data_IF_196845599640
#
_entry.id   IF_196845599640
#
_cell.length_a   1.000
_cell.length_b   1.000
_cell.length_c   1.000
_cell.angle_alpha   90.00
_cell.angle_beta   90.00
_cell.angle_gamma   90.00
#
_symmetry.space_group_name_H-M   'P 1'
#
loop_
_entity.id
_entity.type
_entity.pdbx_description
1 polymer ?
#
# COMPACT_ATOMS: atom_id res chain seq x y z
N UNK A 1 -30.06 53.29 45.14
CA UNK A 1 -30.01 51.38 45.63
C UNK A 1 -29.75 51.07 43.71
N UNK A 2 -28.88 50.99 43.44
CA UNK A 2 -28.08 50.44 41.97
C UNK A 2 -27.80 48.92 42.19
N UNK A 3 -28.53 48.19 41.66
CA UNK A 3 -28.02 46.50 41.28
C UNK A 3 -27.20 46.73 39.94
N UNK A 4 -26.20 46.33 40.48
CA UNK A 4 -25.09 46.39 38.98
C UNK A 4 -25.83 44.59 38.49
N UNK A 5 -25.84 43.93 37.47
CA UNK A 5 -25.87 42.82 36.59
C UNK A 5 -24.66 42.62 36.01
N UNK A 6 -24.22 41.69 36.78
CA UNK A 6 -22.71 41.17 35.92
C UNK A 6 -23.07 40.10 35.22
N UNK A 7 -23.05 40.19 34.03
CA UNK A 7 -22.97 39.36 32.80
C UNK A 7 -21.75 38.58 32.39
N UNK A 8 -21.71 37.63 33.21
CA UNK A 8 -20.78 36.67 32.69
C UNK A 8 -20.13 35.88 31.33
N UNK A 9 -19.72 36.30 30.96
CA UNK A 9 -19.43 36.10 29.36
C UNK A 9 -18.34 34.40 29.59
N UNK A 10 -19.22 33.05 29.09
CA UNK A 10 -18.88 31.99 29.18
C UNK A 10 -18.45 31.69 27.65
N UNK A 11 -17.19 31.97 27.64
CA UNK A 11 -15.79 31.77 26.38
C UNK A 11 -16.37 30.12 26.73
N UNK A 12 -16.82 29.70 25.40
CA UNK A 12 -16.80 28.05 25.11
C UNK A 12 -15.45 28.31 24.13
N UNK A 13 -14.58 27.57 24.53
CA UNK A 13 -13.55 27.33 23.81
C UNK A 13 -13.73 25.49 23.30
N UNK A 14 -14.60 25.89 21.36
CA UNK A 14 -14.00 24.70 20.73
C UNK A 14 -12.88 24.22 20.98
N UNK A 15 -12.28 23.36 20.96
CA UNK A 15 -11.30 22.82 20.84
C UNK A 15 -11.40 21.99 19.36
N UNK A 16 -11.37 22.14 18.42
CA UNK A 16 -10.98 21.41 17.18
C UNK A 16 -10.51 20.22 17.02
N UNK A 17 -10.85 19.32 17.83
CA UNK A 17 -10.14 17.61 16.94
C UNK A 17 -10.21 17.68 15.38
N UNK A 18 -8.75 18.34 15.00
CA UNK A 18 -8.60 18.17 13.90
C UNK A 18 -8.20 17.08 13.79
N UNK A 19 -9.33 16.32 12.61
CA UNK A 19 -8.79 14.87 12.04
C UNK A 19 -7.20 14.88 11.47
N UNK A 20 -6.64 13.79 11.99
CA UNK A 20 -5.09 13.50 11.31
C UNK A 20 -5.21 13.58 9.49
N UNK A 21 -5.00 14.42 8.92
CA UNK A 21 -4.69 14.33 7.76
C UNK A 21 -3.85 12.92 7.45
N UNK A 22 -4.33 12.01 6.95
CA UNK A 22 -4.04 10.95 6.16
C UNK A 22 -2.44 10.95 5.20
N UNK A 23 -1.24 11.26 6.11
CA UNK A 23 0.00 11.70 5.40
C UNK A 23 0.40 10.53 4.76
N UNK A 24 0.81 10.68 3.46
CA UNK A 24 1.32 9.74 2.04
C UNK A 24 2.09 9.00 2.91
N UNK A 25 2.29 8.00 2.98
CA UNK A 25 3.49 6.98 3.56
C UNK A 25 4.73 7.64 3.00
N UNK A 26 5.48 8.06 3.48
CA UNK A 26 6.75 8.69 2.84
C UNK A 26 8.17 7.52 3.47
N UNK A 27 9.11 7.82 2.74
CA UNK A 27 10.36 7.08 2.76
C UNK A 27 10.83 6.96 4.13
N UNK A 28 10.87 5.71 4.88
CA UNK A 28 11.33 5.67 6.55
C UNK A 28 10.27 5.75 7.20
N UNK A 29 9.44 6.24 7.08
CA UNK A 29 7.87 5.80 7.65
C UNK A 29 7.79 4.33 7.93
N UNK A 30 7.07 4.04 9.35
CA UNK A 30 6.44 2.46 9.43
C UNK A 30 5.10 2.63 8.71
N UNK A 31 4.74 1.79 8.08
CA UNK A 31 3.50 1.36 7.18
C UNK A 31 2.52 0.78 8.38
N UNK A 32 1.46 1.00 8.26
CA UNK A 32 0.49 0.40 9.22
C UNK A 32 0.50 -0.94 8.62
N UNK A 33 -0.08 -2.32 9.67
CA UNK A 33 -0.08 -3.51 9.34
C UNK A 33 -1.41 -3.51 8.64
N UNK A 34 -1.33 -4.48 7.50
CA UNK A 34 -2.59 -4.89 7.15
C UNK A 34 -2.71 -6.21 7.53
N UNK A 35 -4.14 -7.02 7.56
CA UNK A 35 -4.50 -8.27 7.12
C UNK A 35 -5.64 -8.23 6.44
N UNK A 36 -5.73 -8.69 5.14
CA UNK A 36 -6.43 -8.71 4.24
C UNK A 36 -6.94 -10.11 3.83
N UNK A 37 -8.08 -10.21 3.23
CA UNK A 37 -8.89 -11.47 2.71
C UNK A 37 -8.09 -11.79 1.22
N UNK A 38 -7.51 -12.88 1.07
CA UNK A 38 -6.98 -13.32 -0.27
C UNK A 38 -7.33 -14.64 -0.66
N UNK A 39 -6.89 -14.93 -1.54
CA UNK A 39 -7.28 -16.25 -2.32
C UNK A 39 -7.52 -17.56 -1.69
N UNK A 40 -6.34 -18.00 -1.18
CA UNK A 40 -6.37 -18.86 0.04
C UNK A 40 -6.08 -18.89 1.35
N UNK A 41 -6.78 -17.49 1.73
CA UNK A 41 -6.77 -17.05 3.41
C UNK A 41 -6.73 -15.73 3.06
N UNK A 42 -6.01 -15.51 4.76
CA UNK A 42 -5.72 -14.21 4.97
C UNK A 42 -4.05 -13.96 4.58
N UNK A 43 -3.86 -12.39 3.88
CA UNK A 43 -2.85 -12.07 3.62
C UNK A 43 -2.13 -10.92 4.20
N UNK A 44 -1.05 -10.90 4.96
CA UNK A 44 -0.29 -9.83 5.82
C UNK A 44 0.27 -8.92 5.22
N UNK A 45 0.59 -7.51 5.10
CA UNK A 45 1.28 -7.15 4.77
C UNK A 45 1.85 -5.91 6.28
N UNK A 46 2.80 -5.98 6.38
CA UNK A 46 4.26 -6.89 5.55
C UNK A 46 3.90 -8.47 5.33
N UNK A 47 4.15 -9.29 4.40
CA UNK A 47 4.08 -10.38 4.16
C UNK A 47 4.86 -11.08 5.23
N UNK A 48 4.17 -12.13 5.56
CA UNK A 48 5.01 -13.13 6.83
C UNK A 48 5.92 -13.94 6.11
N UNK A 49 6.89 -13.93 7.02
CA UNK A 49 8.33 -14.55 6.76
C UNK A 49 9.19 -13.93 5.41
N UNK A 50 8.71 -13.10 4.76
CA UNK A 50 9.36 -11.94 4.04
C UNK A 50 10.43 -11.05 4.35
N UNK A 51 11.74 -10.62 3.62
CA UNK A 51 12.77 -9.96 3.96
C UNK A 51 12.29 -8.76 3.38
N UNK A 52 11.45 -8.62 2.20
CA UNK A 52 10.87 -7.60 1.43
C UNK A 52 8.98 -8.11 1.30
N UNK A 53 8.60 -6.54 1.14
CA UNK A 53 7.20 -7.05 0.82
C UNK A 53 6.84 -5.56 -0.39
N UNK A 54 6.78 -6.35 -1.46
CA UNK A 54 6.11 -5.43 -2.69
C UNK A 54 5.01 -4.81 -2.51
N UNK A 55 4.25 -3.83 -2.30
CA UNK A 55 2.47 -3.71 -1.97
C UNK A 55 2.12 -2.95 -3.13
N UNK A 56 1.07 -3.76 -4.10
CA UNK A 56 0.74 -2.68 -5.24
C UNK A 56 -1.08 -2.53 -5.40
N UNK A 57 -1.42 -1.44 -4.86
CA UNK A 57 -2.54 -1.05 -4.93
C UNK A 57 -3.02 -0.74 -6.63
N UNK A 58 -4.35 -2.03 -6.94
CA UNK A 58 -4.75 -2.18 -8.24
C UNK A 58 -6.42 -1.93 -8.01
N UNK A 59 -6.55 -1.66 -9.71
CA UNK A 59 -8.37 -2.19 -10.17
C UNK A 59 -8.11 -2.78 -11.28
N UNK A 60 -9.37 -3.39 -11.25
CA UNK A 60 -9.59 -4.02 -12.95
C UNK A 60 -9.66 -3.24 -13.90
N UNK A 61 -9.95 -2.02 -13.69
CA UNK A 61 -10.64 -0.66 -14.80
C UNK A 61 -9.26 0.46 -14.95
N UNK A 62 -7.84 -0.34 -14.44
CA UNK A 62 -6.91 0.54 -14.03
C UNK A 62 -6.09 0.01 -15.25
N UNK A 63 -5.73 1.37 -16.32
CA UNK A 63 -4.98 0.64 -18.10
C UNK A 63 -3.51 0.46 -17.28
N UNK A 64 -2.80 1.16 -16.70
CA UNK A 64 -1.69 1.51 -16.33
C UNK A 64 -0.93 -0.39 -15.59
N UNK A 65 -1.89 -0.59 -14.48
CA UNK A 65 -1.82 -1.95 -13.81
C UNK A 65 -2.15 -2.96 -14.23
N UNK A 66 -2.42 -3.24 -15.22
CA UNK A 66 -2.46 -4.37 -16.81
C UNK A 66 -0.79 -4.00 -17.22
N UNK A 67 -0.37 -3.23 -17.46
CA UNK A 67 1.45 -2.97 -17.81
C UNK A 67 2.17 -3.39 -16.39
N UNK A 68 1.71 -3.19 -15.23
CA UNK A 68 2.76 -3.27 -13.73
C UNK A 68 2.69 -5.05 -13.62
N UNK A 69 1.73 -5.57 -13.97
CA UNK A 69 1.33 -6.93 -13.39
C UNK A 69 2.70 -8.24 -14.03
N UNK A 70 2.93 -7.91 -15.48
CA UNK A 70 4.06 -9.04 -16.09
C UNK A 70 5.56 -8.70 -15.25
N UNK A 71 5.56 -7.25 -15.02
CA UNK A 71 6.74 -7.16 -14.28
C UNK A 71 6.61 -7.58 -13.15
N UNK A 72 5.80 -7.17 -12.29
CA UNK A 72 5.50 -8.15 -10.70
C UNK A 72 5.76 -9.42 -11.08
N UNK A 73 5.07 -10.04 -11.89
CA UNK A 73 5.42 -11.16 -12.05
C UNK A 73 7.15 -11.96 -12.13
N UNK A 74 7.50 -10.79 -12.98
CA UNK A 74 9.04 -11.40 -13.14
C UNK A 74 9.88 -10.89 -11.66
N UNK A 75 9.53 -10.04 -11.19
CA UNK A 75 10.43 -9.80 -9.72
C UNK A 75 9.63 -11.25 -9.13
N UNK A 76 8.18 -11.21 -8.78
CA UNK A 76 8.39 -12.38 -7.55
C UNK A 76 9.09 -13.25 -8.13
N UNK A 77 9.26 -14.32 -9.18
CA UNK A 77 9.42 -15.24 -9.78
C UNK A 77 11.88 -15.40 -9.41
N UNK A 78 11.93 -13.75 -10.05
CA UNK A 78 13.50 -13.59 -9.69
C UNK A 78 13.85 -13.48 -8.37
N UNK A 79 12.92 -13.04 -7.14
CA UNK A 79 13.97 -12.71 -5.95
C UNK A 79 12.85 -12.98 -5.11
N UNK A 80 11.79 -13.72 -5.59
CA UNK A 80 11.04 -14.75 -4.24
C UNK A 80 11.64 -15.30 -3.36
N UNK A 81 12.60 -16.39 -3.70
CA UNK A 81 13.76 -17.27 -3.43
C UNK A 81 14.68 -16.07 -3.01
N UNK A 82 15.15 -15.11 -2.82
CA UNK A 82 15.92 -14.29 -2.41
C UNK A 82 15.01 -13.34 -1.29
N UNK A 83 13.68 -13.94 -0.66
CA UNK A 83 12.91 -13.09 0.38
C UNK A 83 12.14 -11.86 -0.26
N UNK A 84 11.86 -11.70 -1.75
CA UNK A 84 10.90 -10.68 -2.18
C UNK A 84 9.44 -11.38 -1.95
N UNK A 85 8.38 -10.70 -1.12
CA UNK A 85 7.13 -11.44 -1.92
C UNK A 85 6.11 -9.72 -1.93
N UNK A 86 5.28 -10.73 -3.26
CA UNK A 86 4.83 -9.21 -3.91
C UNK A 86 3.19 -9.53 -3.47
N UNK A 87 2.36 -8.45 -3.06
CA UNK A 87 0.82 -8.47 -2.46
C UNK A 87 0.53 -7.76 -3.01
N UNK A 88 -0.40 -7.74 -4.19
CA UNK A 88 -1.80 -6.49 -5.16
C UNK A 88 -2.66 -6.55 -4.31
N UNK A 89 -3.28 -5.40 -3.74
CA UNK A 89 -4.22 -5.74 -2.98
C UNK A 89 -5.42 -4.64 -4.26
N UNK A 90 -6.51 -5.54 -4.45
CA UNK A 90 -7.49 -4.84 -5.21
C UNK A 90 -8.34 -4.23 -4.40
N UNK A 91 -9.06 -2.88 -5.01
CA UNK A 91 -9.72 -2.15 -5.10
C UNK A 91 -10.96 -1.83 -5.78
N UNK A 92 -11.40 -2.82 -6.55
CA UNK A 92 -13.13 -3.38 -6.79
C UNK A 92 -13.63 -3.47 -5.76
N UNK A 93 -14.89 -2.72 -5.90
CA UNK A 93 -15.73 -3.23 -5.12
C UNK A 93 -16.67 -4.40 -5.34
N UNK A 94 -16.26 -5.02 -6.66
CA UNK A 94 -16.95 -6.33 -6.82
C UNK A 94 -15.98 -7.36 -7.44
N UNK A 95 -15.88 -8.38 -6.37
CA UNK A 95 -14.55 -9.55 -6.54
C UNK A 95 -14.34 -10.03 -7.80
N UNK A 96 -15.44 -10.29 -8.73
CA UNK A 96 -15.70 -10.60 -10.33
C UNK A 96 -15.22 -9.84 -11.41
N UNK A 97 -15.00 -8.08 -11.02
CA UNK A 97 -14.27 -7.67 -11.74
C UNK A 97 -13.14 -8.14 -11.81
N UNK A 98 -12.28 -8.03 -10.52
CA UNK A 98 -10.65 -8.64 -10.36
C UNK A 98 -10.43 -10.05 -10.48
N UNK A 99 -11.38 -10.84 -10.91
CA UNK A 99 -11.03 -12.17 -11.53
C UNK A 99 -11.14 -12.43 -12.63
N UNK A 100 -12.08 -11.48 -13.29
CA UNK A 100 -12.03 -11.21 -14.95
C UNK A 100 -10.67 -10.46 -15.23
N UNK A 101 -10.37 -9.82 -14.74
CA UNK A 101 -8.72 -8.73 -14.64
C UNK A 101 -7.55 -10.17 -14.77
N UNK A 102 -7.76 -11.24 -14.15
CA UNK A 102 -6.96 -12.00 -13.15
C UNK A 102 -6.51 -13.25 -14.80
N UNK A 103 -8.30 -13.49 -15.09
CA UNK A 103 -8.44 -14.41 -15.99
C UNK A 103 -7.51 -13.79 -17.36
N UNK A 104 -7.48 -12.64 -17.59
CA UNK A 104 -7.04 -11.88 -18.91
C UNK A 104 -5.27 -11.46 -18.45
N UNK A 105 -5.30 -11.09 -16.92
CA UNK A 105 -3.78 -10.62 -16.66
C UNK A 105 -3.10 -12.08 -15.59
N UNK A 106 -2.60 -13.01 -15.77
CA UNK A 106 -2.71 -13.85 -14.41
C UNK A 106 -1.37 -13.17 -13.67
N UNK A 107 -1.56 -13.45 -12.38
CA UNK A 107 -0.49 -13.31 -11.35
C UNK A 107 -0.48 -14.88 -10.29
N UNK A 108 1.73 -14.49 -10.17
CA UNK A 108 1.69 -15.46 -10.04
C UNK A 108 2.70 -14.94 -8.41
N UNK A 109 1.68 -13.72 -7.58
CA UNK A 109 1.90 -13.65 -6.67
C UNK A 109 0.73 -13.31 -5.77
N UNK A 110 0.78 -13.02 -4.60
CA UNK A 110 -0.31 -13.06 -3.44
C UNK A 110 -1.40 -11.53 -3.67
N UNK A 111 -2.42 -12.31 -4.21
CA UNK A 111 -3.77 -11.28 -4.00
C UNK A 111 -4.38 -10.74 -3.15
N UNK A 112 -4.85 -9.80 -2.32
CA UNK A 112 -5.39 -9.45 -1.48
C UNK A 112 -6.56 -8.50 -2.11
N UNK A 113 -7.75 -8.44 -1.10
CA UNK A 113 -9.06 -7.93 -1.48
C UNK A 113 -9.25 -7.14 -0.34
N UNK A 114 -9.88 -5.50 -0.75
CA UNK A 114 -10.29 -4.50 0.14
C UNK A 114 -11.03 -3.75 -0.56
N UNK A 115 -12.31 -4.16 -0.91
CA UNK A 115 -13.18 -3.39 -1.25
C UNK A 115 -13.76 -2.28 -0.59
N UNK A 116 -13.54 -2.29 0.54
CA UNK A 116 -13.78 -0.87 1.77
C UNK A 116 -12.91 0.50 1.32
N UNK A 117 -11.63 0.46 0.54
CA UNK A 117 -10.70 0.87 0.18
C UNK A 117 -10.14 1.47 1.54
N UNK A 118 -10.22 0.83 3.19
CA UNK A 118 -9.53 1.40 4.11
C UNK A 118 -7.92 1.30 3.82
N UNK A 119 -7.26 0.27 3.25
CA UNK A 119 -5.86 -0.01 2.95
C UNK A 119 -5.43 1.19 2.36
N UNK A 120 -6.19 1.26 1.47
CA UNK A 120 -5.87 2.60 0.56
C UNK A 120 -5.48 3.76 1.38
N UNK A 121 -6.64 3.80 1.52
CA UNK A 121 -6.53 5.44 3.00
C UNK A 121 -5.64 5.47 3.82
N UNK A 122 -5.30 3.98 4.60
CA UNK A 122 -4.06 3.84 5.01
C UNK A 122 -2.78 4.32 4.75
N UNK A 123 -2.76 4.05 3.75
CA UNK A 123 -1.31 3.84 2.84
C UNK A 123 -1.38 5.42 2.11
N UNK A 124 -2.47 6.03 1.95
CA UNK A 124 -2.63 7.33 0.92
C UNK A 124 -2.42 7.33 -0.30
N UNK A 125 -2.90 6.63 -0.94
CA UNK A 125 -2.94 6.15 -2.05
C UNK A 125 -4.46 6.97 -2.61
N UNK A 126 -3.77 8.02 -3.68
CA UNK A 126 -4.46 8.94 -4.22
C UNK A 126 -4.89 8.56 -5.99
N UNK A 127 -4.36 7.33 -6.39
CA UNK A 127 -4.64 6.65 -7.79
C UNK A 127 -3.31 5.47 -7.71
N UNK A 128 -4.19 4.94 -8.77
CA UNK A 128 -3.83 3.39 -9.49
C UNK A 128 -2.76 2.96 -10.39
N UNK A 129 -1.87 2.44 -10.42
CA UNK A 129 -1.28 1.23 -8.93
C UNK A 129 -0.58 2.69 -8.47
N UNK A 130 -0.40 1.98 -7.47
CA UNK A 130 0.84 3.05 -6.05
C UNK A 130 1.47 2.01 -5.21
N UNK A 131 2.59 1.62 -5.60
CA UNK A 131 3.17 0.75 -4.97
C UNK A 131 4.39 1.07 -4.27
N UNK A 132 4.51 0.11 -3.13
CA UNK A 132 5.65 0.65 -1.77
C UNK A 132 6.48 -0.50 -1.80
N UNK A 133 7.32 -0.32 -1.07
CA UNK A 133 8.21 -1.29 -0.55
C UNK A 133 8.87 -1.39 0.61
N UNK A 134 8.19 -2.89 1.23
CA UNK A 134 8.54 -2.44 2.85
C UNK A 134 9.86 -3.09 3.03
N UNK A 135 10.34 -3.66 4.47
CA UNK A 135 11.05 -4.17 4.51
C UNK A 135 10.75 -4.91 5.88
N UNK A 136 10.88 -5.64 6.52
CA UNK A 136 10.33 -7.06 7.54
C UNK A 136 9.27 -6.41 8.20
N UNK A 137 9.91 -5.28 8.98
CA UNK A 137 9.48 -4.12 10.03
C UNK A 137 8.43 -3.38 9.38
N UNK A 138 8.20 -3.86 8.36
CA UNK A 138 7.20 -2.36 7.95
C UNK A 138 7.42 -0.73 7.30
N UNK A 139 9.02 -0.87 7.51
CA UNK A 139 9.33 0.66 7.33
C UNK A 139 9.36 0.90 5.86
N UNK A 140 9.25 1.88 5.26
CA UNK A 140 9.00 2.06 3.75
C UNK A 140 10.60 2.41 3.40
N UNK A 141 11.01 1.79 2.46
CA UNK A 141 11.97 1.82 1.66
C UNK A 141 11.63 2.83 0.19
N UNK A 142 10.99 2.42 -0.41
CA UNK A 142 10.32 3.35 -1.59
C UNK A 142 8.90 3.43 -1.94
N UNK A 143 8.32 4.34 -2.41
CA UNK A 143 6.89 4.73 -2.53
C UNK A 143 7.16 5.23 -4.33
N UNK A 144 6.37 4.85 -5.11
CA UNK A 144 5.83 4.53 -6.20
C UNK A 144 4.31 4.73 -7.18
N UNK A 145 3.74 5.57 -7.39
CA UNK A 145 2.62 6.12 -8.10
C UNK A 145 2.93 5.70 -9.74
N UNK A 146 2.00 5.58 -10.30
CA UNK A 146 1.40 5.30 -11.77
C UNK A 146 2.53 3.70 -12.09
N UNK A 147 2.67 3.76 -13.44
CA UNK A 147 3.57 2.55 -13.84
C UNK A 147 3.75 2.77 -15.47
N UNK A 148 5.04 2.99 -15.43
CA UNK A 148 5.28 3.14 -16.89
C UNK A 148 6.71 1.96 -17.42
N UNK A 149 6.96 0.89 -18.18
CA UNK A 149 8.17 0.01 -18.26
C UNK A 149 9.60 0.97 -18.32
N UNK A 150 9.77 2.33 -18.48
CA UNK A 150 10.37 3.14 -18.31
C UNK A 150 11.03 3.05 -16.70
N UNK A 151 10.04 2.87 -15.58
CA UNK A 151 10.24 2.78 -14.56
C UNK A 151 10.75 1.85 -14.54
N UNK A 152 10.42 0.45 -15.31
CA UNK A 152 11.14 -0.89 -14.47
C UNK A 152 12.45 -1.00 -13.90
N UNK A 153 13.77 -0.56 -14.76
CA UNK A 153 14.74 -0.49 -14.23
C UNK A 153 15.37 0.29 -13.46
N UNK A 154 14.75 1.16 -12.69
CA UNK A 154 14.82 1.79 -11.45
C UNK A 154 14.10 1.00 -10.37
N UNK A 155 12.84 0.91 -10.23
CA UNK A 155 12.03 -0.07 -9.56
C UNK A 155 13.10 -1.32 -9.40
N UNK A 156 12.89 -2.19 -10.36
CA UNK A 156 14.26 -3.44 -9.76
C UNK A 156 15.47 -3.40 -8.98
N UNK A 157 16.49 -1.88 -9.33
CA UNK A 157 17.55 -1.60 -8.50
C UNK A 157 16.99 -0.66 -7.51
N UNK A 158 15.82 -0.85 -7.22
CA UNK A 158 15.46 -0.89 -5.53
C UNK A 158 15.66 -1.99 -5.02
N UNK A 159 14.71 -2.78 -5.24
CA UNK A 159 14.38 -4.14 -4.77
C UNK A 159 15.98 -4.82 -4.54
N UNK A 160 16.77 -4.91 -5.72
CA UNK A 160 17.90 -5.64 -5.75
C UNK A 160 19.26 -4.61 -4.40
N UNK A 161 18.89 -3.68 -4.24
CA UNK A 161 19.57 -2.78 -3.22
C UNK A 161 19.20 -3.02 -1.72
N UNK A 162 17.99 -3.45 -2.03
CA UNK A 162 17.31 -3.17 -0.51
C UNK A 162 17.66 -4.64 -0.07
N UNK A 163 17.37 -6.30 -1.12
CA UNK A 163 17.73 -7.60 -0.57
C UNK A 163 19.14 -7.64 -0.31
N UNK A 164 20.14 -6.80 -1.01
CA UNK A 164 21.76 -6.19 -0.07
C UNK A 164 22.06 -6.09 0.98
N UNK A 165 20.90 -5.21 0.97
CA UNK A 165 20.82 -4.53 2.62
C UNK A 165 21.09 -5.48 3.74
N UNK A 166 19.89 -6.63 3.92
CA UNK A 166 20.18 -7.69 4.68
C UNK A 166 20.99 -8.85 4.44
N UNK A 167 21.70 -8.95 3.93
CA UNK A 167 23.08 -10.08 3.57
C UNK A 167 24.29 -9.21 4.05
N UNK A 168 24.49 -8.06 4.68
CA UNK A 168 25.43 -7.34 5.38
C UNK A 168 25.58 -7.84 7.46
N UNK A 169 26.68 -8.67 7.62
CA UNK A 169 26.43 -9.30 9.07
C UNK A 169 26.80 -7.52 10.05
#
# INVERSE_FOLDING_TARGET
MKRQLLLACMFVVMTGLGAPAALALDRGAVAPPLLLRGDAGNVAVPAIGAKLTWVDFWASWCGPCRKSFPWMNEMQERFGAAGLTVVAVNLDAEAADAARFLQEVPANFLIAYDASGDSAQRYGVLGMPTSVLLDAEGKVLLRHAGFDRDDAPALEAAIRKALARDVAP
#
